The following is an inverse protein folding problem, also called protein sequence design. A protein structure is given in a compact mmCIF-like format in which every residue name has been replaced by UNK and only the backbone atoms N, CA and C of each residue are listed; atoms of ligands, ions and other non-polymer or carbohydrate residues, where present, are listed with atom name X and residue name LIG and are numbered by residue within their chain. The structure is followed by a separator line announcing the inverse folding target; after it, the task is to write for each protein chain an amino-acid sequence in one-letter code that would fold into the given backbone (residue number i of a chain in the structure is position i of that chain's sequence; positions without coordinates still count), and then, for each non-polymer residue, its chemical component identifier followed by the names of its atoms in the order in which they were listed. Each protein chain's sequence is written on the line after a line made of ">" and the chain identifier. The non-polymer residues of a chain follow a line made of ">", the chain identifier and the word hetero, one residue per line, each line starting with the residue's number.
data_IF_992364921469
#
_entry.id   IF_992364921469
#
_cell.length_a   1.000
_cell.length_b   1.000
_cell.length_c   1.000
_cell.angle_alpha   90.00
_cell.angle_beta   90.00
_cell.angle_gamma   90.00
#
_symmetry.space_group_name_H-M   'P 1'
#
loop_
_entity.id
_entity.type
_entity.pdbx_description
1 polymer ?
#
# COMPACT_ATOMS: atom_id res chain seq x y z
N UNK A 1 9.65 -17.67 -19.75
CA UNK A 1 9.75 -16.33 -20.22
C UNK A 1 7.62 -15.62 -20.13
N UNK A 2 7.78 -14.47 -19.53
CA UNK A 2 6.30 -14.13 -19.33
C UNK A 2 6.79 -13.00 -20.47
N UNK A 3 5.10 -12.78 -21.13
CA UNK A 3 5.30 -11.51 -22.03
C UNK A 3 5.18 -10.38 -21.01
N UNK A 4 5.93 -8.95 -21.45
CA UNK A 4 6.10 -7.99 -20.91
C UNK A 4 4.08 -7.74 -20.88
N UNK A 5 3.72 -7.93 -21.90
CA UNK A 5 1.94 -7.64 -22.47
C UNK A 5 1.18 -8.34 -21.11
N UNK A 6 1.42 -9.40 -20.82
CA UNK A 6 0.60 -10.47 -19.98
C UNK A 6 0.88 -9.79 -18.47
N UNK A 7 2.33 -9.30 -17.86
CA UNK A 7 2.40 -8.34 -17.25
C UNK A 7 1.14 -7.23 -16.62
N UNK A 8 1.66 -6.10 -17.68
CA UNK A 8 1.17 -5.59 -18.12
C UNK A 8 -0.31 -5.08 -17.59
N UNK A 9 -1.16 -6.40 -18.59
CA UNK A 9 -2.35 -6.75 -18.29
C UNK A 9 -2.61 -7.37 -16.95
N UNK A 10 -2.08 -7.89 -16.36
CA UNK A 10 -2.52 -8.49 -14.86
C UNK A 10 -2.20 -6.75 -14.06
N UNK A 11 -1.03 -6.02 -13.90
CA UNK A 11 -0.78 -4.84 -13.22
C UNK A 11 -1.79 -4.19 -13.23
N UNK A 12 -2.84 -3.93 -14.36
CA UNK A 12 -4.01 -3.33 -14.91
C UNK A 12 -5.24 -3.44 -14.04
N UNK A 13 -5.68 -5.23 -14.52
CA UNK A 13 -6.60 -5.92 -13.91
C UNK A 13 -6.60 -5.84 -12.19
N UNK A 14 -5.13 -5.74 -11.61
CA UNK A 14 -4.80 -5.66 -10.40
C UNK A 14 -5.52 -4.10 -9.96
N UNK A 15 -4.82 -3.01 -10.39
CA UNK A 15 -5.46 -1.79 -10.65
C UNK A 15 -6.54 -1.73 -10.36
N UNK A 16 -7.62 -1.48 -11.43
CA UNK A 16 -8.57 -1.39 -11.62
C UNK A 16 -9.44 -2.70 -10.18
N UNK A 17 -9.08 -3.78 -9.67
CA UNK A 17 -9.67 -3.91 -8.42
C UNK A 17 -9.48 -3.07 -7.30
N UNK A 18 -8.21 -2.84 -7.16
CA UNK A 18 -7.49 -1.81 -5.94
C UNK A 18 -8.34 -0.22 -6.06
N UNK A 19 -8.79 0.33 -7.58
CA UNK A 19 -9.15 1.52 -7.38
C UNK A 19 -11.20 1.17 -6.83
N UNK A 20 -11.51 0.17 -7.62
CA UNK A 20 -13.03 -0.09 -7.04
C UNK A 20 -13.15 -0.07 -5.37
N UNK A 21 -11.88 -1.03 -5.04
CA UNK A 21 -12.10 -0.86 -3.52
C UNK A 21 -11.74 0.22 -2.80
N UNK A 22 -10.85 1.29 -3.11
CA UNK A 22 -10.46 2.40 -2.45
C UNK A 22 -11.36 3.65 -3.12
N UNK A 23 -11.96 3.70 -4.11
CA UNK A 23 -12.97 4.91 -4.56
C UNK A 23 -14.33 4.73 -3.21
N UNK A 24 -14.50 3.38 -3.07
CA UNK A 24 -15.83 3.19 -1.98
C UNK A 24 -15.16 3.42 -0.55
N UNK A 25 -13.89 3.70 -0.35
CA UNK A 25 -13.54 4.07 1.30
C UNK A 25 -13.15 5.81 1.18
N UNK A 26 -12.72 6.58 0.08
CA UNK A 26 -13.24 7.67 -0.33
C UNK A 26 -13.98 8.30 -0.41
N UNK A 27 -15.04 7.97 -0.89
CA UNK A 27 -16.91 8.10 -0.92
C UNK A 27 -17.00 8.03 0.14
N UNK A 28 -16.17 7.38 1.39
CA UNK A 28 -17.27 7.20 3.28
C UNK A 28 -18.27 5.89 3.07
N UNK A 29 -18.44 5.65 2.22
CA UNK A 29 -19.68 4.14 1.29
C UNK A 29 -19.44 3.25 2.80
N UNK A 30 -20.41 2.34 3.73
CA UNK A 30 -20.71 1.54 4.32
C UNK A 30 -19.96 0.11 3.89
N UNK A 31 -18.73 -0.39 4.34
CA UNK A 31 -18.72 -1.85 4.08
C UNK A 31 -19.72 -2.83 3.76
N UNK A 32 -19.41 -3.57 2.59
CA UNK A 32 -20.86 -4.78 2.13
C UNK A 32 -20.73 -5.63 3.10
N UNK A 33 -21.95 -6.14 3.53
CA UNK A 33 -22.02 -7.58 4.34
C UNK A 33 -21.89 -8.46 3.94
N UNK A 34 -21.10 -8.58 2.94
CA UNK A 34 -20.44 -10.15 2.27
C UNK A 34 -19.09 -10.12 2.13
N UNK A 35 -18.53 -10.60 2.78
CA UNK A 35 -16.94 -10.97 2.81
C UNK A 35 -16.02 -11.52 1.64
N UNK A 36 -17.10 -12.26 0.52
CA UNK A 36 -16.78 -12.60 -0.52
C UNK A 36 -16.96 -12.40 -1.78
N UNK A 37 -17.28 -11.24 -2.14
CA UNK A 37 -17.59 -10.47 -3.29
C UNK A 37 -17.15 -10.34 -4.40
N UNK A 38 -17.04 -10.75 -5.12
CA UNK A 38 -16.68 -10.34 -6.66
C UNK A 38 -16.29 -8.95 -6.63
N UNK A 39 -14.49 -8.18 -7.62
CA UNK A 39 -15.02 -7.17 -7.59
C UNK A 39 -15.78 -6.32 -8.37
N UNK A 40 -16.77 -7.23 -9.31
CA UNK A 40 -18.20 -6.72 -10.27
C UNK A 40 -19.22 -6.48 -9.33
N UNK A 41 -19.71 -7.50 -8.38
CA UNK A 41 -20.31 -7.09 -7.22
C UNK A 41 -20.21 -5.56 -6.20
N UNK A 42 -18.70 -5.80 -5.58
CA UNK A 42 -18.47 -4.47 -4.96
C UNK A 42 -19.08 -3.01 -6.22
N UNK A 43 -18.35 -3.14 -7.44
CA UNK A 43 -18.76 -2.20 -8.43
C UNK A 43 -20.11 -1.75 -8.03
N UNK A 44 -21.03 -2.86 -8.42
CA UNK A 44 -22.75 -2.37 -8.39
C UNK A 44 -23.04 -2.29 -7.27
N UNK A 45 -22.59 -2.87 -6.35
CA UNK A 45 -22.90 -2.63 -4.70
C UNK A 45 -22.48 -0.94 -4.69
N UNK A 46 -21.80 -0.25 -5.21
CA UNK A 46 -20.85 0.76 -4.79
C UNK A 46 -21.96 2.06 -5.71
N UNK A 47 -22.16 1.66 -6.76
CA UNK A 47 -22.60 2.26 -7.90
C UNK A 47 -24.79 2.23 -7.42
N UNK A 48 -25.44 1.40 -6.36
CA UNK A 48 -26.59 1.28 -5.98
C UNK A 48 -26.46 2.43 -5.02
N UNK A 49 -25.61 2.41 -4.07
CA UNK A 49 -25.48 2.76 -2.78
C UNK A 49 -24.83 4.60 -3.00
N UNK A 50 -24.87 4.88 -3.71
CA UNK A 50 -24.35 6.63 -4.18
C UNK A 50 -24.68 7.83 -3.71
N UNK A 51 -26.52 7.07 -2.85
CA UNK A 51 -27.22 8.02 -2.39
C UNK A 51 -26.67 8.18 -0.43
N UNK A 52 -25.81 7.23 -0.54
CA UNK A 52 -25.10 6.88 0.83
C UNK A 52 -24.03 7.53 0.96
N UNK A 53 -23.37 8.41 0.26
CA UNK A 53 -21.75 9.09 0.39
C UNK A 53 -21.96 9.55 1.42
N UNK A 54 -20.90 9.59 2.10
CA UNK A 54 -20.85 10.50 3.34
C UNK A 54 -19.70 11.65 2.97
N UNK A 55 -20.52 12.79 2.78
CA UNK A 55 -20.05 14.00 2.29
C UNK A 55 -18.68 14.92 2.64
N UNK A 56 -18.67 14.28 3.98
CA UNK A 56 -17.40 15.20 4.78
C UNK A 56 -16.30 14.16 4.35
N UNK A 57 -16.55 12.60 4.54
CA UNK A 57 -15.51 11.99 4.28
C UNK A 57 -15.16 12.24 2.34
N UNK A 58 -15.81 12.12 2.12
CA UNK A 58 -16.06 12.70 0.08
C UNK A 58 -15.09 13.80 0.35
N UNK A 59 -15.28 15.04 0.75
CA UNK A 59 -14.61 16.26 0.91
C UNK A 59 -12.95 15.97 1.30
N UNK A 60 -13.04 15.64 2.09
CA UNK A 60 -11.39 15.55 3.26
C UNK A 60 -11.09 14.33 2.11
N UNK A 61 -11.27 13.63 1.38
CA UNK A 61 -10.59 12.74 0.78
C UNK A 61 -10.30 13.00 -0.57
N UNK A 62 -11.30 13.44 -1.06
CA UNK A 62 -10.61 14.41 -2.54
C UNK A 62 -9.98 15.62 -2.27
N UNK A 63 -10.41 16.39 -1.40
CA UNK A 63 -9.80 17.62 -1.29
C UNK A 63 -8.31 17.06 -0.97
N UNK A 64 -8.18 15.90 0.19
CA UNK A 64 -6.33 15.35 -0.12
C UNK A 64 -5.42 14.97 -1.43
N UNK A 65 -6.81 14.23 -2.00
CA UNK A 65 -5.78 14.06 -3.57
C UNK A 65 -5.57 15.22 -4.16
N UNK A 66 -6.60 15.74 -4.68
CA UNK A 66 -6.60 17.05 -5.06
C UNK A 66 -5.28 18.01 -4.76
N UNK A 67 -5.06 17.96 -3.41
CA UNK A 67 -4.10 19.04 -2.57
C UNK A 67 -2.58 17.96 -3.07
N UNK A 68 -2.47 16.81 -2.91
CA UNK A 68 -1.56 15.99 -3.20
C UNK A 68 -0.65 16.06 -4.58
N UNK A 69 -1.99 15.95 -5.81
CA UNK A 69 -1.81 16.14 -7.04
C UNK A 69 -1.01 17.81 -7.46
N UNK A 70 -1.93 18.75 -6.55
CA UNK A 70 -1.38 19.55 -6.92
C UNK A 70 0.30 20.25 -6.39
N UNK A 71 0.51 19.93 -5.19
CA UNK A 71 1.69 19.77 -4.63
C UNK A 71 2.92 18.95 -5.60
N UNK A 72 2.26 17.69 -6.41
CA UNK A 72 3.34 16.86 -7.29
C UNK A 72 3.42 17.99 -8.75
N UNK A 73 2.21 18.53 -9.00
CA UNK A 73 2.83 19.59 -10.00
C UNK A 73 3.43 20.85 -9.95
N UNK A 74 3.07 21.49 -8.33
CA UNK A 74 4.10 22.36 -8.37
C UNK A 74 5.72 22.26 -7.83
N UNK A 75 6.33 20.85 -7.07
CA UNK A 75 7.16 20.51 -7.25
C UNK A 75 7.60 19.98 -8.66
N UNK A 76 7.36 19.77 -9.74
CA UNK A 76 7.47 19.23 -11.15
C UNK A 76 7.99 20.46 -11.93
N UNK A 77 7.01 22.19 -11.55
CA UNK A 77 7.42 23.59 -11.69
C UNK A 77 8.82 24.40 -11.41
N UNK A 78 8.70 23.78 -10.31
CA UNK A 78 9.85 24.33 -9.08
C UNK A 78 10.91 23.17 -8.91
N UNK A 79 11.30 22.74 -10.31
CA UNK A 79 12.47 21.97 -10.06
C UNK A 79 13.88 22.42 -10.28
N UNK A 80 13.73 23.80 -9.52
CA UNK A 80 14.81 24.43 -9.38
C UNK A 80 15.38 24.46 -8.01
N UNK A 81 14.36 23.91 -7.18
CA UNK A 81 14.58 24.00 -5.95
C UNK A 81 14.58 22.61 -5.53
N UNK A 82 16.11 22.26 -4.99
CA UNK A 82 16.52 21.16 -4.61
C UNK A 82 16.11 20.50 -3.13
N UNK A 83 15.69 21.19 -2.58
CA UNK A 83 15.35 21.14 -1.11
C UNK A 83 13.44 20.80 -1.60
N UNK A 84 13.24 21.11 -1.96
CA UNK A 84 11.64 20.72 -2.18
C UNK A 84 11.19 19.95 -3.07
N UNK A 85 12.42 18.86 -3.51
CA UNK A 85 12.19 17.74 -4.46
C UNK A 85 12.50 16.61 -3.56
N UNK A 86 13.29 17.20 -2.20
CA UNK A 86 14.13 15.84 -1.01
C UNK A 86 12.57 15.91 -0.02
N UNK A 87 11.60 16.55 0.20
CA UNK A 87 10.72 16.07 0.76
C UNK A 87 9.55 15.27 0.31
N UNK A 88 9.16 13.80 0.62
CA UNK A 88 8.12 13.37 0.72
C UNK A 88 6.75 13.92 0.53
N UNK A 89 6.14 14.05 -0.25
CA UNK A 89 4.69 14.63 -0.86
C UNK A 89 3.66 14.00 -0.20
N UNK A 90 3.42 12.82 -0.07
CA UNK A 90 2.85 11.71 0.69
C UNK A 90 2.86 11.86 1.99
N UNK A 91 4.13 12.15 2.83
CA UNK A 91 4.49 12.28 4.24
C UNK A 91 3.77 13.96 4.48
N UNK A 92 3.59 14.85 3.81
CA UNK A 92 3.32 16.07 4.08
C UNK A 92 1.80 16.09 3.87
N UNK A 93 1.45 15.46 2.65
CA UNK A 93 -0.44 15.39 2.62
C UNK A 93 -0.70 14.31 4.19
N UNK A 94 0.14 13.49 4.12
CA UNK A 94 -0.16 12.58 5.64
C UNK A 94 -0.39 13.39 7.05
N UNK A 95 0.92 14.44 7.15
CA UNK A 95 0.82 15.23 8.20
C UNK A 95 0.08 16.57 8.52
N UNK A 96 0.09 16.75 7.16
CA UNK A 96 -1.12 18.34 7.45
C UNK A 96 -2.86 17.75 7.28
N UNK A 97 -2.93 16.82 6.78
CA UNK A 97 -4.22 16.40 7.31
C UNK A 97 -4.67 15.87 8.26
N UNK A 98 -3.70 15.18 9.03
CA UNK A 98 -3.72 14.54 10.28
C UNK A 98 -3.91 15.66 11.17
N UNK A 99 -3.35 16.87 11.04
CA UNK A 99 -3.50 18.13 11.71
C UNK A 99 -4.61 18.83 11.62
N UNK A 100 -5.30 19.01 10.69
CA UNK A 100 -6.71 19.76 10.22
C UNK A 100 -7.14 19.06 10.97
N UNK A 101 -7.51 17.42 10.70
CA UNK A 101 -7.81 16.58 11.95
C UNK A 101 -8.60 16.88 13.22
N UNK A 102 -7.45 16.59 13.59
CA UNK A 102 -7.96 16.65 14.97
C UNK A 102 -7.32 18.49 15.06
N UNK A 103 -7.35 19.52 14.88
CA UNK A 103 -7.48 20.51 14.87
C UNK A 103 -9.40 21.10 15.11
N UNK A 104 -9.76 20.53 13.76
CA UNK A 104 -11.33 20.62 13.59
C UNK A 104 -11.81 19.12 14.16
N UNK A 105 -11.71 18.63 14.88
CA UNK A 105 -12.37 17.47 15.35
C UNK A 105 -12.87 16.27 14.20
N UNK A 106 -12.81 16.44 13.46
CA UNK A 106 -13.48 15.95 12.30
C UNK A 106 -14.40 14.36 12.10
N UNK A 107 -13.41 13.93 13.15
CA UNK A 107 -14.28 12.47 13.86
C UNK A 107 -15.18 12.68 14.59
N UNK A 108 -15.25 13.27 15.21
CA UNK A 108 -16.21 13.39 16.76
C UNK A 108 -17.31 14.51 16.00
N UNK A 109 -16.96 15.81 15.42
CA UNK A 109 -17.95 16.73 14.67
C UNK A 109 -18.85 16.26 13.40
N UNK A 110 -18.15 15.57 12.40
CA UNK A 110 -18.35 14.99 11.09
C UNK A 110 -18.61 14.07 11.09
N UNK A 111 -17.91 12.88 12.01
CA UNK A 111 -18.30 11.04 11.96
C UNK A 111 -17.64 10.63 10.54
N UNK A 112 -16.25 11.29 10.63
CA UNK A 112 -15.43 10.53 9.68
C UNK A 112 -14.54 10.10 10.36
N UNK A 113 -14.48 8.48 9.38
CA UNK A 113 -13.57 7.41 9.84
C UNK A 113 -11.96 7.92 9.89
N UNK A 114 -11.62 7.56 11.31
CA UNK A 114 -10.28 8.02 11.59
C UNK A 114 -9.14 6.48 11.28
N UNK A 115 -8.13 6.31 11.55
CA UNK A 115 -7.01 5.29 11.63
C UNK A 115 -7.40 5.16 12.89
N UNK A 116 -7.70 5.62 13.95
CA UNK A 116 -8.19 5.08 15.45
C UNK A 116 -6.80 4.67 16.15
N UNK A 117 -7.14 4.20 17.60
CA UNK A 117 -6.44 3.52 18.39
C UNK A 117 -5.86 1.81 17.36
N UNK A 118 -4.59 1.88 17.30
CA UNK A 118 -3.46 0.76 17.16
C UNK A 118 -2.98 0.42 18.34
N UNK A 119 -3.04 -0.94 18.98
CA UNK A 119 -1.86 -1.22 19.93
C UNK A 119 -0.45 -1.72 19.34
N UNK A 120 0.21 -0.55 19.29
CA UNK A 120 1.67 -0.90 19.16
C UNK A 120 2.72 -1.63 19.97
N UNK A 121 2.02 -2.95 20.15
CA UNK A 121 3.53 -3.61 20.29
C UNK A 121 4.26 -4.03 19.74
N UNK A 122 5.32 -4.49 20.22
CA UNK A 122 6.88 -4.60 19.80
C UNK A 122 6.44 -6.08 19.15
N UNK A 123 6.32 -6.65 18.16
CA UNK A 123 5.68 -7.60 17.06
C UNK A 123 6.63 -8.76 17.95
N UNK A 124 5.26 -9.35 18.50
CA UNK A 124 5.61 -11.17 19.35
C UNK A 124 6.24 -12.00 18.62
N UNK A 125 7.29 -12.78 18.83
CA UNK A 125 6.79 -14.14 18.22
C UNK A 125 6.10 -14.98 18.63
N UNK A 126 5.42 -15.37 17.35
CA UNK A 126 4.26 -16.61 17.49
C UNK A 126 4.56 -17.66 16.83
N UNK A 127 3.92 -18.86 17.22
CA UNK A 127 4.25 -19.65 15.90
C UNK A 127 2.89 -19.94 15.17
N UNK A 128 2.62 -19.47 13.83
CA UNK A 128 1.07 -19.71 13.00
C UNK A 128 0.78 -21.09 13.62
N UNK A 129 -0.53 -20.52 14.40
CA UNK A 129 -1.56 -21.66 14.37
C UNK A 129 -2.60 -21.61 12.98
N UNK A 130 -3.36 -22.61 12.37
CA UNK A 130 -4.63 -22.64 11.56
C UNK A 130 -5.23 -23.38 12.81
N UNK A 131 -6.40 -21.66 12.74
CA UNK A 131 -7.80 -22.40 13.27
C UNK A 131 -8.35 -23.27 12.81
N UNK A 132 -9.29 -24.28 13.77
CA UNK A 132 -9.84 -25.27 13.54
C UNK A 132 -10.93 -25.26 12.47
N UNK A 133 -11.65 -23.82 12.69
CA UNK A 133 -12.76 -23.84 11.93
C UNK A 133 -12.19 -23.46 9.92
N UNK A 134 -10.92 -23.11 10.01
CA UNK A 134 -10.51 -22.69 8.26
C UNK A 134 -10.10 -24.26 7.77
N UNK A 135 -10.93 -24.21 6.54
CA UNK A 135 -10.24 -25.28 5.78
C UNK A 135 -8.91 -25.29 5.03
N UNK A 136 -8.17 -26.24 5.58
CA UNK A 136 -7.13 -26.01 5.29
C UNK A 136 -6.55 -26.12 3.97
N UNK A 137 -7.54 -26.28 3.11
CA UNK A 137 -7.72 -26.62 1.51
C UNK A 137 -7.34 -25.34 1.02
N UNK A 138 -8.25 -24.53 1.32
CA UNK A 138 -8.54 -23.60 1.09
C UNK A 138 -7.10 -22.52 1.32
N UNK A 139 -6.83 -22.33 2.33
CA UNK A 139 -5.10 -21.33 2.58
C UNK A 139 -4.24 -22.00 2.36
N UNK A 140 -4.31 -23.23 1.68
CA UNK A 140 -2.86 -23.93 0.90
C UNK A 140 -3.61 -23.02 -0.55
N UNK A 141 -4.16 -23.62 -1.09
CA UNK A 141 -4.69 -23.28 -2.60
C UNK A 141 -4.53 -21.68 -2.79
N UNK A 142 -4.95 -20.63 -1.52
CA UNK A 142 -4.76 -19.15 -1.54
C UNK A 142 -3.47 -18.92 -1.51
N UNK A 143 -2.03 -19.49 -1.06
CA UNK A 143 -1.66 -19.34 -0.30
C UNK A 143 -0.34 -20.17 -1.53
N UNK A 144 -0.40 -20.82 -2.42
CA UNK A 144 0.13 -21.47 -3.66
C UNK A 144 -0.41 -20.03 -5.37
N UNK A 145 -1.75 -19.68 -4.61
CA UNK A 145 -1.80 -18.63 -6.08
C UNK A 145 -0.39 -17.48 -5.60
N UNK A 146 -1.07 -17.09 -4.05
CA UNK A 146 -0.26 -15.67 -3.99
C UNK A 146 1.00 -15.75 -4.14
N UNK A 147 1.75 -17.16 -3.59
CA UNK A 147 3.07 -17.29 -4.02
C UNK A 147 3.55 -17.30 -5.39
N UNK A 148 3.03 -18.00 -6.30
CA UNK A 148 3.01 -18.08 -7.77
C UNK A 148 3.41 -16.70 -8.04
N UNK A 149 2.28 -15.62 -8.11
CA UNK A 149 2.14 -14.88 -8.27
C UNK A 149 3.52 -13.90 -8.30
N UNK A 150 3.47 -13.85 -6.58
CA UNK A 150 4.28 -12.86 -6.10
C UNK A 150 6.01 -13.31 -6.47
N UNK A 151 6.23 -14.72 -6.45
CA UNK A 151 7.36 -15.12 -7.14
C UNK A 151 7.74 -14.51 -8.18
N UNK A 152 6.71 -14.67 -9.42
CA UNK A 152 6.79 -14.30 -10.86
C UNK A 152 7.25 -12.34 -10.62
N UNK A 153 6.46 -11.84 -9.91
CA UNK A 153 6.63 -10.27 -10.04
C UNK A 153 8.24 -10.18 -8.94
N UNK A 154 8.48 -10.63 -8.57
CA UNK A 154 9.93 -10.38 -7.63
C UNK A 154 11.07 -10.57 -8.55
N UNK A 155 11.22 -11.59 -9.30
CA UNK A 155 11.66 -12.47 -10.27
C UNK A 155 11.82 -11.73 -11.80
N UNK A 156 10.91 -10.71 -11.65
CA UNK A 156 10.89 -9.94 -13.24
C UNK A 156 11.28 -9.20 -12.65
N UNK A 157 11.12 -7.92 -11.68
CA UNK A 157 11.24 -6.66 -11.04
C UNK A 157 13.40 -6.75 -10.73
N UNK A 158 13.92 -8.29 -10.12
CA UNK A 158 15.00 -8.17 -10.24
C UNK A 158 15.59 -8.44 -11.43
N UNK A 159 15.37 -8.79 -12.26
CA UNK A 159 15.86 -9.05 -13.60
C UNK A 159 15.91 -7.83 -14.29
N UNK A 160 14.89 -7.03 -13.92
CA UNK A 160 14.91 -5.89 -15.09
C UNK A 160 16.22 -4.93 -14.47
N UNK A 161 16.03 -4.64 -12.90
CA UNK A 161 16.99 -4.13 -12.44
C UNK A 161 18.52 -4.50 -12.49
N UNK A 162 18.49 -5.92 -12.73
CA UNK A 162 19.77 -6.10 -12.86
C UNK A 162 20.48 -6.31 -14.61
N UNK A 163 19.52 -5.96 -15.34
CA UNK A 163 19.67 -5.60 -16.87
C UNK A 163 20.31 -4.44 -17.19
N UNK A 164 19.26 -3.36 -16.08
CA UNK A 164 19.68 -1.86 -16.07
C UNK A 164 21.02 -1.86 -15.77
N UNK A 165 21.10 -1.46 -14.68
CA UNK A 165 22.33 -2.03 -13.69
C UNK A 165 23.65 -3.05 -13.68
N UNK A 166 23.74 -3.41 -14.78
CA UNK A 166 24.56 -4.46 -15.35
C UNK A 166 25.24 -5.51 -14.00
N UNK A 167 24.45 -6.30 -13.64
CA UNK A 167 25.12 -7.42 -12.42
C UNK A 167 23.92 -8.11 -12.75
N UNK A 168 24.13 -9.84 -12.25
CA UNK A 168 23.66 -10.82 -12.50
C UNK A 168 22.56 -11.34 -11.28
N UNK A 169 21.81 -11.44 -11.59
CA UNK A 169 20.61 -12.54 -10.44
C UNK A 169 20.37 -14.15 -10.76
N UNK A 170 20.52 -14.73 -9.79
CA UNK A 170 20.11 -15.92 -9.99
C UNK A 170 18.61 -16.09 -9.13
N UNK A 171 17.78 -16.79 -10.25
CA UNK A 171 16.48 -17.11 -9.58
C UNK A 171 16.20 -18.10 -8.76
N UNK A 172 16.88 -18.75 -8.62
CA UNK A 172 17.10 -19.49 -7.54
C UNK A 172 17.26 -19.36 -6.30
N UNK A 173 18.29 -18.66 -6.07
CA UNK A 173 19.19 -17.46 -4.43
C UNK A 173 17.77 -16.33 -4.23
N UNK A 174 17.46 -15.86 -5.14
CA UNK A 174 15.86 -15.01 -4.96
C UNK A 174 14.40 -15.67 -4.76
N UNK A 175 14.62 -16.79 -4.86
CA UNK A 175 13.40 -18.07 -4.47
C UNK A 175 13.47 -18.41 -3.07
N UNK A 176 15.30 -18.99 -2.55
CA UNK A 176 15.46 -19.18 -1.23
C UNK A 176 14.91 -17.83 -0.36
N UNK A 177 15.60 -16.68 -1.00
CA UNK A 177 15.44 -15.35 0.01
C UNK A 177 14.08 -15.01 0.50
N UNK A 178 13.12 -15.35 -0.42
CA UNK A 178 11.45 -14.85 -0.55
C UNK A 178 10.87 -15.85 0.30
N UNK A 179 11.53 -17.10 0.52
CA UNK A 179 10.92 -18.57 0.82
C UNK A 179 11.57 -18.22 2.97
N UNK A 180 12.66 -17.68 3.01
CA UNK A 180 13.37 -17.33 4.24
C UNK A 180 12.44 -16.95 4.85
N UNK A 181 12.52 -14.87 3.73
CA UNK A 181 11.96 -13.87 4.22
C UNK A 181 10.35 -14.07 4.69
N UNK A 182 9.35 -14.58 4.07
CA UNK A 182 8.20 -15.28 4.44
C UNK A 182 7.98 -15.98 5.87
N UNK A 183 9.15 -17.69 5.76
CA UNK A 183 9.13 -17.98 7.10
C UNK A 183 9.22 -17.05 8.17
N UNK A 184 10.45 -16.66 8.55
CA UNK A 184 10.62 -15.73 9.02
C UNK A 184 9.40 -14.53 9.61
N UNK A 185 8.67 -13.68 8.49
CA UNK A 185 7.89 -12.76 8.66
C UNK A 185 6.25 -13.45 8.92
N UNK A 186 6.24 -14.83 8.85
CA UNK A 186 5.09 -15.91 9.51
C UNK A 186 4.88 -15.89 10.81
N UNK A 187 6.35 -15.52 11.70
CA UNK A 187 6.87 -16.07 12.91
C UNK A 187 6.18 -14.58 13.95
N UNK A 188 6.35 -13.80 13.31
CA UNK A 188 5.79 -11.99 13.55
C UNK A 188 4.45 -11.79 12.77
N UNK A 189 3.60 -12.87 12.30
CA UNK A 189 2.10 -12.21 11.66
C UNK A 189 2.14 -11.42 10.70
N UNK A 190 3.57 -11.18 9.87
CA UNK A 190 3.01 -10.61 8.57
C UNK A 190 2.72 -11.42 7.36
N UNK A 191 1.84 -9.99 6.56
CA UNK A 191 1.74 -10.81 5.33
C UNK A 191 2.94 -11.18 4.37
N UNK A 192 1.94 -12.43 3.20
CA UNK A 192 3.14 -12.27 2.26
C UNK A 192 4.07 -11.43 1.60
N UNK A 193 5.18 -11.41 1.33
CA UNK A 193 6.08 -9.92 1.07
C UNK A 193 7.11 -10.75 0.02
N UNK A 194 7.00 -9.53 -1.04
CA UNK A 194 7.42 -10.32 -2.39
C UNK A 194 8.55 -8.59 -2.88
N UNK A 195 8.70 -8.66 -4.05
CA UNK A 195 9.51 -7.58 -4.51
C UNK A 195 8.70 -6.47 -4.81
N UNK A 196 9.01 -5.23 -4.97
CA UNK A 196 7.80 -4.15 -5.44
C UNK A 196 8.73 -3.74 -5.99
N UNK A 197 7.72 -3.05 -7.04
CA UNK A 197 8.43 -2.74 -8.51
C UNK A 197 8.54 -0.65 -7.89
N UNK A 198 7.47 -0.24 -7.54
CA UNK A 198 7.55 1.06 -6.92
C UNK A 198 8.82 1.45 -5.79
N UNK A 199 9.00 0.56 -5.20
CA UNK A 199 9.96 0.39 -4.30
C UNK A 199 11.28 0.48 -4.95
N UNK A 200 11.61 -0.51 -5.74
CA UNK A 200 13.20 -0.34 -6.46
C UNK A 200 13.02 1.00 -6.93
N UNK A 201 12.06 1.18 -7.76
CA UNK A 201 12.15 2.28 -8.72
C UNK A 201 12.38 3.75 -8.12
N UNK A 202 12.06 3.88 -6.91
CA UNK A 202 12.44 4.48 -5.63
C UNK A 202 14.08 4.48 -5.66
N UNK A 203 14.09 3.05 -5.06
CA UNK A 203 15.75 3.22 -4.53
C UNK A 203 16.83 3.42 -5.72
N UNK A 204 16.66 2.88 -6.94
CA UNK A 204 17.37 3.02 -8.01
C UNK A 204 17.27 4.50 -8.31
N UNK A 205 16.53 5.15 -8.11
CA UNK A 205 16.59 7.01 -8.41
C UNK A 205 17.27 7.66 -7.24
N UNK A 206 17.23 7.12 -5.88
CA UNK A 206 17.87 7.37 -5.52
C UNK A 206 19.68 7.15 -4.81
N UNK A 207 19.98 6.49 -6.49
CA UNK A 207 21.31 5.79 -6.76
C UNK A 207 21.84 4.55 -5.47
N UNK A 208 20.95 4.25 -4.80
CA UNK A 208 21.06 3.21 -3.35
C UNK A 208 22.05 2.20 -4.71
N UNK A 209 23.49 2.20 -3.72
CA UNK A 209 24.37 0.55 -4.42
C UNK A 209 24.37 -0.83 -3.56
N UNK A 210 23.84 -0.27 -2.43
CA UNK A 210 23.85 -2.19 -1.80
C UNK A 210 22.51 -2.20 -1.04
N UNK A 211 22.45 -3.40 -0.36
CA UNK A 211 21.03 -3.65 0.72
C UNK A 211 20.95 -2.78 1.76
N UNK A 212 21.80 -2.24 2.16
CA UNK A 212 21.77 -1.60 3.56
C UNK A 212 20.57 -0.67 3.06
N UNK A 213 20.31 -0.13 2.12
CA UNK A 213 19.11 1.17 1.66
C UNK A 213 18.01 -0.08 2.40
N UNK A 214 17.71 -1.11 2.13
CA UNK A 214 16.48 -2.05 2.43
C UNK A 214 16.69 -2.33 4.17
N UNK A 215 17.59 -2.09 4.66
CA UNK A 215 18.50 -2.31 5.65
C UNK A 215 17.75 -0.56 6.95
N UNK A 216 17.83 0.48 6.44
CA UNK A 216 17.66 1.27 7.09
C UNK A 216 15.87 1.37 6.83
N UNK A 217 15.91 1.35 5.54
CA UNK A 217 13.92 1.36 5.55
C UNK A 217 13.38 0.42 6.15
N UNK A 218 14.18 -0.68 6.94
CA UNK A 218 13.51 -1.74 7.74
C UNK A 218 13.50 -0.58 9.14
N UNK A 219 14.65 -0.39 9.50
CA UNK A 219 14.70 0.09 10.93
C UNK A 219 13.89 1.66 10.96
N UNK A 220 13.73 2.51 10.07
CA UNK A 220 12.79 3.63 9.76
C UNK A 220 11.02 3.46 10.29
N UNK A 221 10.79 2.26 9.25
CA UNK A 221 9.84 1.60 9.67
C UNK A 221 9.63 0.87 10.82
N UNK A 222 10.26 0.83 11.69
CA UNK A 222 10.18 -0.44 13.31
C UNK A 222 10.19 0.91 14.01
N UNK A 223 10.80 1.74 13.93
CA UNK A 223 10.61 3.35 14.16
C UNK A 223 9.72 3.98 14.81
N UNK A 224 8.93 4.18 13.45
CA UNK A 224 7.39 5.16 12.93
C UNK A 224 6.48 3.77 13.46
N UNK A 225 6.42 2.66 14.06
CA UNK A 225 5.27 1.82 14.35
C UNK A 225 5.58 2.36 15.83
N UNK A 226 6.96 2.44 16.06
CA UNK A 226 7.32 2.27 18.01
C UNK A 226 6.81 3.75 18.30
N UNK A 227 6.93 4.90 17.42
CA UNK A 227 6.95 6.06 18.05
C UNK A 227 6.05 7.12 17.82
N UNK A 228 5.02 6.42 16.12
CA UNK A 228 4.59 7.68 15.20
C UNK A 228 2.86 6.91 15.38
N UNK A 229 3.02 5.76 15.87
CA UNK A 229 1.47 5.18 16.02
C UNK A 229 0.36 5.98 16.34
N UNK A 230 1.06 6.65 17.42
CA UNK A 230 -0.33 7.75 18.65
C UNK A 230 -0.53 8.75 17.61
N UNK A 231 0.33 9.52 16.89
CA UNK A 231 0.19 10.20 16.54
C UNK A 231 -0.92 10.02 14.69
N UNK A 232 -0.61 9.14 14.46
CA UNK A 232 -1.54 8.75 13.39
C UNK A 232 -2.85 8.94 13.53
N UNK A 233 -3.20 8.66 14.74
CA UNK A 233 -4.96 8.38 15.42
C UNK A 233 -5.99 9.20 14.92
N UNK A 234 -5.92 10.38 14.54
CA UNK A 234 -6.48 11.19 13.74
C UNK A 234 -6.26 11.38 12.43
N UNK A 235 -5.76 11.10 11.50
CA UNK A 235 -5.78 10.41 10.24
C UNK A 235 -6.66 9.64 9.61
N UNK A 236 -7.54 10.77 8.84
CA UNK A 236 -9.03 9.82 7.98
C UNK A 236 -8.77 8.92 6.75
N UNK A 237 -8.76 7.85 7.76
CA UNK A 237 -9.08 6.76 6.29
C UNK A 237 -9.11 6.87 4.75
N UNK A 238 -9.59 8.09 4.91
CA UNK A 238 -10.51 8.29 3.44
C UNK A 238 -9.48 8.70 2.61
N UNK A 239 -8.42 10.01 3.41
CA UNK A 239 -6.89 10.23 2.93
C UNK A 239 -6.39 8.90 2.53
N UNK A 240 -5.61 7.85 3.27
CA UNK A 240 -5.64 7.00 3.11
C UNK A 240 -5.89 6.35 1.88
N UNK A 241 -6.74 5.97 2.05
CA UNK A 241 -7.57 5.16 0.05
C UNK A 241 -7.12 6.27 -0.78
N UNK A 242 -7.36 7.37 -0.80
CA UNK A 242 -6.74 8.65 -2.06
C UNK A 242 -5.44 8.22 -2.42
N UNK A 243 -4.43 8.20 -1.44
CA UNK A 243 -2.97 8.01 -1.45
C UNK A 243 -2.85 6.71 -2.08
N UNK A 244 -3.39 5.74 -1.69
CA UNK A 244 -3.91 4.82 -2.36
C UNK A 244 -4.22 4.19 -4.21
N UNK A 245 -5.25 5.37 -4.11
CA UNK A 245 -5.61 5.86 -5.33
C UNK A 245 -4.64 6.29 -6.38
N UNK A 246 -4.24 7.24 -6.00
CA UNK A 246 -2.94 8.65 -6.68
C UNK A 246 -1.65 7.28 -7.17
N UNK A 247 -1.27 6.45 -6.37
CA UNK A 247 -0.51 5.55 -6.66
C UNK A 247 -0.75 4.08 -7.96
N UNK A 248 -1.77 3.47 -7.21
CA UNK A 248 -2.28 3.05 -8.26
C UNK A 248 -2.65 3.66 -9.60
N UNK A 249 -2.82 4.31 -9.96
CA UNK A 249 -3.22 5.83 -10.67
C UNK A 249 -1.67 5.91 -11.58
N UNK A 250 -0.83 6.46 -10.87
CA UNK A 250 0.51 6.43 -11.82
C UNK A 250 1.12 5.59 -11.73
N UNK A 251 0.34 4.05 -11.96
CA UNK A 251 0.77 2.91 -12.50
C UNK A 251 0.43 2.03 -13.92
N UNK A 252 -1.02 3.17 -14.16
CA UNK A 252 -1.76 2.89 -15.74
C UNK A 252 -1.20 3.60 -16.21
#
# INVERSE_FOLDING_TARGET
>A
MISESSLRGFISGAAIVVLIGQTRIVLGLPAPNSVHSSPWSDLCYMLSHLAQVHAATAVVSLGALAFLRLLRTTKRRFRSAAWLQSIPDTLVVIILTTLVSWATGLSREHGVAVFGSVDGDLPRFGVPRVPAYVDTKDIVSSGITITMIGVVESVIVAREYASRNHYAVSSNRELVALGVSNIVGSAFGAYPAFGSLSRSKLNDRAKATSQLSGIVAAILVLVSLLGLLPYLYHLPLGVLAAIIVDAVVSLL
#
